data_IF_542500820126
#
_entry.id   IF_542500820126
#
_cell.length_a   1.000
_cell.length_b   1.000
_cell.length_c   1.000
_cell.angle_alpha   90.00
_cell.angle_beta   90.00
_cell.angle_gamma   90.00
#
_symmetry.space_group_name_H-M   'P 1'
#
loop_
_entity.id
_entity.type
_entity.pdbx_description
1 polymer ?
#
# COMPACT_ATOMS: atom_id res chain seq x y z
N UNK A 1 -4.88 -24.60 21.49
CA UNK A 1 -3.86 -24.26 20.78
C UNK A 1 -3.76 -22.98 19.87
N UNK A 2 -3.47 -21.70 20.64
CA UNK A 2 -3.31 -20.85 19.96
C UNK A 2 -2.74 -21.22 18.88
N UNK A 3 -3.65 -20.92 17.37
CA UNK A 3 -2.72 -20.80 15.71
C UNK A 3 -1.42 -19.66 15.91
N UNK A 4 0.37 -20.19 16.40
CA UNK A 4 0.70 -19.31 15.70
C UNK A 4 1.08 -19.02 14.60
N UNK A 5 0.66 -17.52 14.55
CA UNK A 5 0.96 -16.89 12.82
C UNK A 5 1.99 -17.35 12.31
N UNK A 6 2.01 -17.87 11.25
CA UNK A 6 3.67 -18.05 10.56
C UNK A 6 3.52 -17.07 9.83
N UNK A 7 4.93 -16.48 9.96
CA UNK A 7 5.78 -15.35 9.81
C UNK A 7 6.19 -15.45 8.11
N UNK A 8 6.03 -14.17 7.16
CA UNK A 8 6.63 -14.41 5.90
C UNK A 8 8.17 -14.53 5.69
N UNK A 9 8.40 -13.99 7.38
CA UNK A 9 9.67 -14.27 7.26
C UNK A 9 10.31 -16.04 7.47
N UNK A 10 9.50 -16.93 8.31
CA UNK A 10 9.81 -18.04 8.08
C UNK A 10 9.69 -18.57 7.04
N UNK A 11 8.82 -18.46 6.10
CA UNK A 11 8.56 -18.99 4.26
C UNK A 11 9.93 -18.34 3.64
N UNK A 12 10.47 -17.25 4.23
CA UNK A 12 12.05 -16.55 2.77
C UNK A 12 12.95 -17.10 3.58
N UNK A 13 13.05 -17.78 4.85
CA UNK A 13 14.34 -18.56 4.76
C UNK A 13 14.03 -20.36 4.58
N UNK A 14 14.62 -20.39 3.47
CA UNK A 14 14.85 -21.60 2.35
C UNK A 14 15.79 -22.67 2.97
N UNK A 15 14.87 -23.68 3.69
CA UNK A 15 15.57 -24.81 4.22
C UNK A 15 16.74 -25.35 3.52
N UNK A 16 17.52 -26.25 4.60
CA UNK A 16 18.84 -26.98 3.77
C UNK A 16 18.25 -28.25 3.17
N UNK A 17 18.86 -28.43 2.10
CA UNK A 17 18.84 -29.77 1.19
C UNK A 17 16.84 -29.85 0.83
N UNK A 18 16.44 -28.03 0.29
CA UNK A 18 15.88 -28.45 -0.07
C UNK A 18 15.25 -27.49 -1.20
N UNK A 19 14.25 -27.96 -2.53
CA UNK A 19 13.90 -27.01 -3.59
C UNK A 19 12.53 -26.50 -3.50
N UNK A 20 12.80 -24.85 -3.07
CA UNK A 20 11.58 -24.68 -3.05
C UNK A 20 10.92 -23.56 -4.39
N UNK A 21 9.70 -24.01 -5.18
CA UNK A 21 9.57 -23.43 -5.91
C UNK A 21 7.92 -22.45 -5.55
N UNK A 22 8.35 -21.57 -6.39
CA UNK A 22 7.29 -20.16 -6.36
C UNK A 22 6.65 -20.24 -7.42
N UNK A 23 5.56 -20.27 -7.44
CA UNK A 23 4.73 -20.18 -8.34
C UNK A 23 3.35 -18.72 -8.33
N UNK A 24 3.27 -18.35 -9.42
CA UNK A 24 2.22 -16.90 -9.81
C UNK A 24 2.35 -16.42 -11.08
N UNK A 25 1.26 -15.87 -10.84
CA UNK A 25 1.25 -14.86 -11.99
C UNK A 25 1.76 -13.98 -12.69
N UNK A 26 2.46 -13.06 -13.34
CA UNK A 26 2.95 -12.30 -13.71
C UNK A 26 2.49 -11.12 -12.39
N UNK A 27 3.93 -10.09 -12.56
CA UNK A 27 3.12 -8.91 -11.50
C UNK A 27 2.98 -9.66 -9.96
N UNK A 28 2.73 -10.75 -9.10
CA UNK A 28 2.45 -10.97 -8.24
C UNK A 28 3.47 -10.56 -6.99
N UNK A 29 4.56 -10.52 -7.21
CA UNK A 29 5.34 -9.75 -6.44
C UNK A 29 6.44 -11.46 -6.47
N UNK A 30 6.67 -11.67 -6.96
CA UNK A 30 7.78 -13.48 -7.19
C UNK A 30 9.26 -12.67 -7.11
N UNK A 31 9.61 -12.12 -7.42
CA UNK A 31 10.85 -11.54 -7.64
C UNK A 31 11.48 -10.81 -6.17
N UNK A 32 10.27 -9.83 -5.78
CA UNK A 32 10.66 -9.20 -4.36
C UNK A 32 10.36 -10.24 -3.67
N UNK A 33 9.74 -11.09 -3.40
CA UNK A 33 9.79 -11.90 -2.37
C UNK A 33 11.65 -13.30 -2.41
N UNK A 34 11.91 -13.21 -3.55
CA UNK A 34 13.29 -13.66 -3.99
C UNK A 34 14.26 -12.81 -3.13
N UNK A 35 14.11 -11.62 -4.09
CA UNK A 35 14.87 -10.55 -3.63
C UNK A 35 15.19 -10.47 -2.01
N UNK A 36 14.11 -10.87 -1.07
CA UNK A 36 14.24 -10.46 0.36
C UNK A 36 14.32 -12.08 0.64
N UNK A 37 14.86 -12.96 0.24
CA UNK A 37 14.74 -14.24 1.01
C UNK A 37 16.74 -14.19 0.76
N UNK A 38 17.14 -13.78 -0.70
CA UNK A 38 18.74 -13.13 -0.79
C UNK A 38 18.94 -12.45 0.28
N UNK A 39 18.28 -10.82 0.51
CA UNK A 39 18.79 -10.48 2.07
C UNK A 39 18.78 -10.83 3.28
N UNK A 40 17.93 -11.88 3.86
CA UNK A 40 18.28 -13.00 4.72
C UNK A 40 18.84 -13.82 4.55
N UNK A 41 19.49 -14.41 3.31
CA UNK A 41 20.33 -15.22 3.28
C UNK A 41 21.81 -14.43 3.72
N UNK A 42 21.73 -13.32 2.86
CA UNK A 42 23.31 -12.49 3.57
C UNK A 42 23.11 -12.21 4.39
N UNK A 43 22.29 -11.77 5.26
CA UNK A 43 22.26 -11.47 6.77
C UNK A 43 22.92 -12.84 7.52
N UNK A 44 22.73 -14.08 6.91
CA UNK A 44 22.98 -15.11 7.99
C UNK A 44 24.41 -15.64 7.07
N UNK A 45 25.19 -15.08 6.39
CA UNK A 45 26.51 -15.37 6.18
C UNK A 45 26.64 -16.83 5.02
N UNK A 46 24.88 -16.75 4.81
CA UNK A 46 24.89 -18.08 3.61
C UNK A 46 25.87 -17.48 2.40
N UNK A 47 26.73 -17.93 1.65
CA UNK A 47 26.98 -17.79 -0.02
C UNK A 47 26.15 -17.90 -0.82
N UNK A 48 25.32 -17.11 -1.57
CA UNK A 48 24.42 -16.59 -2.72
C UNK A 48 24.56 -17.07 -4.21
N UNK A 49 24.14 -18.02 -4.68
CA UNK A 49 24.47 -17.98 -6.68
C UNK A 49 23.05 -17.53 -6.51
N UNK A 50 22.77 -16.42 -7.70
CA UNK A 50 21.85 -15.98 -7.88
C UNK A 50 21.88 -16.09 -9.23
N UNK A 51 21.05 -16.76 -9.94
CA UNK A 51 20.73 -16.71 -11.47
C UNK A 51 19.78 -15.72 -12.16
N UNK A 52 19.92 -14.95 -13.35
CA UNK A 52 19.14 -14.19 -13.36
C UNK A 52 18.92 -14.32 -14.82
N UNK A 53 17.68 -14.50 -15.04
CA UNK A 53 17.00 -14.73 -16.93
C UNK A 53 16.09 -13.71 -17.50
N UNK A 54 15.90 -12.48 -16.68
CA UNK A 54 15.02 -11.76 -17.03
C UNK A 54 15.60 -9.89 -16.89
N UNK A 55 16.21 -9.70 -16.08
CA UNK A 55 17.52 -8.87 -15.57
C UNK A 55 18.54 -9.12 -15.80
N UNK A 56 19.50 -8.10 -16.28
CA UNK A 56 21.28 -7.74 -16.00
C UNK A 56 21.88 -8.08 -14.63
N UNK A 57 22.73 -8.62 -14.14
CA UNK A 57 23.34 -8.39 -12.69
C UNK A 57 23.56 -6.96 -12.35
N UNK A 58 23.19 -6.21 -12.75
CA UNK A 58 23.75 -4.66 -12.39
C UNK A 58 22.45 -4.36 -12.00
N UNK A 59 21.13 -4.21 -12.76
CA UNK A 59 19.64 -4.06 -12.22
C UNK A 59 19.51 -4.94 -11.29
N UNK A 60 19.59 -6.12 -11.21
CA UNK A 60 19.44 -6.72 -9.89
C UNK A 60 20.22 -6.59 -8.46
N UNK A 61 21.32 -5.52 -8.89
CA UNK A 61 21.84 -5.53 -7.59
C UNK A 61 21.82 -3.93 -6.63
N UNK A 62 21.02 -3.06 -7.92
CA UNK A 62 20.17 -1.97 -7.55
C UNK A 62 18.94 -1.92 -7.11
N UNK A 63 18.42 -3.11 -7.74
CA UNK A 63 17.16 -3.74 -6.87
C UNK A 63 17.10 -4.29 -5.09
N UNK A 64 18.60 -4.86 -5.24
CA UNK A 64 19.03 -5.17 -3.58
C UNK A 64 19.23 -3.88 -3.11
N UNK A 65 19.84 -2.74 -3.77
CA UNK A 65 20.53 -1.99 -2.85
C UNK A 65 19.39 -1.05 -2.37
N UNK A 66 18.24 -0.95 -3.18
CA UNK A 66 17.07 0.08 -3.20
C UNK A 66 16.01 -0.93 -1.88
N UNK A 67 15.86 -1.84 -1.68
CA UNK A 67 15.55 -3.07 -0.79
C UNK A 67 16.87 -2.84 0.57
N UNK A 68 17.71 -2.15 0.87
CA UNK A 68 18.62 -2.17 2.05
C UNK A 68 19.75 -3.28 1.82
N UNK A 69 19.97 -3.83 1.09
CA UNK A 69 21.77 -4.51 0.56
C UNK A 69 22.84 -3.15 1.07
N UNK A 70 23.22 -3.63 2.06
CA UNK A 70 24.64 -2.87 2.21
C UNK A 70 25.32 -3.56 0.59
N UNK A 71 27.20 -3.18 0.86
CA UNK A 71 28.34 -3.62 0.01
C UNK A 71 28.40 -5.12 1.04
N UNK A 72 28.30 -6.20 -0.08
CA UNK A 72 28.17 -7.60 0.49
C UNK A 72 29.87 -8.06 0.02
N UNK A 73 30.61 -8.77 1.25
CA UNK A 73 31.87 -9.09 1.16
C UNK A 73 31.77 -9.87 0.00
N UNK A 74 33.13 -9.56 -0.55
CA UNK A 74 33.75 -10.47 -1.89
C UNK A 74 33.37 -11.67 -1.84
N UNK A 75 32.56 -12.38 -2.81
CA UNK A 75 31.90 -13.69 -2.54
C UNK A 75 31.03 -13.96 -1.97
N UNK A 76 30.65 -13.49 -1.45
CA UNK A 76 28.99 -13.53 -0.62
C UNK A 76 27.73 -13.60 -1.92
N UNK A 77 27.70 -12.43 -2.78
CA UNK A 77 27.03 -12.90 -3.90
C UNK A 77 27.29 -13.45 -5.43
N UNK A 78 27.07 -13.89 -5.89
CA UNK A 78 27.78 -14.45 -7.10
C UNK A 78 26.72 -14.24 -7.77
N UNK A 79 26.63 -14.00 -9.39
CA UNK A 79 25.60 -14.27 -10.23
C UNK A 79 26.42 -15.25 -11.62
N UNK A 80 24.87 -16.10 -11.95
CA UNK A 80 25.09 -16.60 -13.63
C UNK A 80 24.07 -15.73 -13.90
N UNK A 81 24.52 -14.80 -15.05
CA UNK A 81 23.97 -13.90 -16.00
C UNK A 81 23.50 -14.48 -17.44
N UNK A 82 22.47 -15.52 -17.33
CA UNK A 82 21.41 -16.00 -18.44
C UNK A 82 20.62 -14.89 -19.28
N UNK A 83 20.78 -13.79 -18.66
CA UNK A 83 19.84 -12.32 -19.56
C UNK A 83 21.09 -12.33 -21.00
N UNK A 84 22.17 -11.85 -19.95
CA UNK A 84 22.67 -11.04 -21.32
C UNK A 84 22.83 -11.52 -22.75
N UNK A 85 23.99 -12.88 -22.64
CA UNK A 85 23.99 -13.81 -23.95
C UNK A 85 22.45 -13.81 -24.78
N UNK A 86 21.14 -14.06 -24.09
CA UNK A 86 20.31 -14.58 -24.69
C UNK A 86 19.45 -13.73 -25.35
N UNK A 87 19.80 -12.69 -25.27
CA UNK A 87 19.61 -10.79 -25.58
C UNK A 87 20.27 -10.33 -26.53
N UNK A 88 21.54 -10.67 -26.58
CA UNK A 88 22.86 -10.11 -27.29
C UNK A 88 23.38 -9.14 -26.71
N UNK A 89 23.17 -8.70 -25.43
CA UNK A 89 24.02 -7.78 -24.62
C UNK A 89 24.90 -7.96 -23.96
N UNK A 90 26.19 -7.16 -24.33
CA UNK A 90 27.35 -7.41 -23.33
C UNK A 90 27.27 -6.66 -21.76
N UNK A 91 27.41 -7.83 -20.95
CA UNK A 91 27.70 -7.94 -19.66
C UNK A 91 28.70 -7.14 -19.15
N UNK A 92 28.74 -6.47 -18.35
CA UNK A 92 30.08 -6.08 -17.66
C UNK A 92 30.65 -6.74 -17.32
N UNK A 93 31.84 -7.25 -17.77
CA UNK A 93 32.57 -8.28 -16.86
C UNK A 93 32.91 -8.08 -15.21
N UNK A 94 32.72 -9.17 -14.52
CA UNK A 94 32.37 -8.69 -13.07
C UNK A 94 32.67 -10.20 -12.74
N UNK A 95 34.09 -10.29 -11.81
CA UNK A 95 34.66 -11.37 -11.21
C UNK A 95 33.83 -13.00 -10.60
N UNK A 96 32.48 -12.14 -10.49
CA UNK A 96 31.87 -13.39 -9.41
C UNK A 96 30.48 -13.25 -10.23
N UNK A 97 30.69 -12.87 -11.51
CA UNK A 97 29.45 -13.15 -12.72
C UNK A 97 30.12 -14.18 -13.82
N UNK A 98 29.22 -14.87 -14.20
CA UNK A 98 29.67 -16.03 -15.08
C UNK A 98 28.19 -16.06 -16.05
N UNK A 99 28.78 -15.72 -17.31
CA UNK A 99 27.77 -15.44 -18.54
C UNK A 99 27.01 -16.93 -18.57
N UNK A 100 25.66 -17.33 -19.17
CA UNK A 100 25.16 -18.20 -19.23
C UNK A 100 24.02 -17.81 -20.68
N UNK A 101 23.07 -18.94 -21.09
CA UNK A 101 22.17 -18.74 -22.16
C UNK A 101 20.87 -19.70 -21.91
N UNK A 102 19.52 -18.95 -22.04
CA UNK A 102 18.56 -19.25 -21.34
C UNK A 102 17.98 -20.65 -22.69
N UNK A 103 18.44 -20.08 -24.06
CA UNK A 103 18.55 -21.50 -24.81
C UNK A 103 19.54 -22.92 -24.30
N UNK A 104 20.45 -23.12 -23.82
CA UNK A 104 21.33 -23.56 -23.06
C UNK A 104 21.44 -24.12 -21.79
N UNK A 105 20.16 -24.77 -21.38
CA UNK A 105 20.60 -25.14 -20.08
C UNK A 105 21.93 -26.01 -19.68
N UNK A 106 22.55 -26.75 -20.25
CA UNK A 106 23.90 -27.07 -19.58
C UNK A 106 25.04 -25.69 -19.17
N UNK A 107 24.64 -24.68 -19.76
CA UNK A 107 25.49 -23.42 -19.77
C UNK A 107 25.17 -22.97 -18.41
N UNK A 108 23.77 -23.03 -18.15
CA UNK A 108 23.37 -22.48 -16.65
C UNK A 108 23.85 -23.60 -15.55
N UNK A 109 23.67 -25.17 -15.79
CA UNK A 109 24.02 -25.92 -15.16
C UNK A 109 25.69 -26.13 -15.01
N UNK A 110 26.39 -25.26 -15.76
CA UNK A 110 27.80 -25.48 -15.91
C UNK A 110 28.39 -24.03 -15.15
N UNK A 111 27.32 -23.33 -15.10
CA UNK A 111 27.92 -21.74 -14.46
C UNK A 111 27.41 -21.94 -12.91
N UNK A 112 26.79 -22.78 -12.67
CA UNK A 112 26.32 -22.92 -11.31
C UNK A 112 27.28 -23.72 -10.72
N UNK A 113 27.78 -24.95 -11.22
CA UNK A 113 28.46 -25.90 -10.70
C UNK A 113 30.47 -25.37 -10.39
N UNK A 114 30.70 -23.95 -11.73
CA UNK A 114 32.02 -23.62 -11.56
C UNK A 114 31.84 -22.14 -10.40
N UNK A 115 30.43 -21.67 -9.82
CA UNK A 115 30.31 -20.77 -8.92
C UNK A 115 30.78 -21.74 -7.43
N UNK A 116 29.61 -22.48 -7.31
CA UNK A 116 29.99 -23.88 -6.24
C UNK A 116 31.17 -24.49 -5.52
N UNK A 117 32.05 -24.35 -7.06
CA UNK A 117 33.43 -24.63 -6.65
C UNK A 117 34.72 -23.51 -6.38
N UNK A 118 34.25 -22.61 -6.42
CA UNK A 118 34.59 -21.65 -6.64
C UNK A 118 34.65 -21.07 -4.59
N UNK A 119 33.26 -21.32 -3.98
CA UNK A 119 32.57 -20.75 -2.94
C UNK A 119 33.30 -21.91 -2.36
N UNK A 120 33.41 -22.57 -2.52
CA UNK A 120 34.61 -24.23 -1.66
C UNK A 120 33.35 -24.41 -0.61
N UNK A 121 32.43 -24.01 0.10
CA UNK A 121 32.02 -24.21 0.69
C UNK A 121 30.29 -24.94 0.48
N UNK A 122 30.01 -26.11 1.10
CA UNK A 122 28.52 -26.55 2.11
C UNK A 122 27.82 -25.52 1.97
N UNK A 123 26.43 -25.56 1.89
CA UNK A 123 25.26 -24.49 2.53
C UNK A 123 25.19 -23.24 1.68
N UNK A 124 25.06 -23.48 0.35
CA UNK A 124 24.79 -22.73 -0.40
C UNK A 124 23.67 -21.95 -0.65
N UNK A 125 23.05 -20.90 -1.04
CA UNK A 125 21.89 -21.01 -1.35
C UNK A 125 21.98 -19.89 -3.04
N UNK A 126 20.80 -20.92 -3.79
CA UNK A 126 20.88 -20.91 -5.27
C UNK A 126 19.55 -20.01 -5.02
N UNK A 127 19.31 -18.75 -5.43
CA UNK A 127 17.95 -18.23 -6.10
C UNK A 127 17.88 -18.12 -7.50
N UNK A 128 16.84 -18.47 -8.05
CA UNK A 128 16.69 -18.42 -9.45
C UNK A 128 15.72 -18.17 -9.86
N UNK A 129 15.66 -16.55 -10.80
CA UNK A 129 14.49 -15.62 -11.11
C UNK A 129 15.13 -15.04 -12.40
N UNK A 130 14.23 -16.32 -13.24
CA UNK A 130 12.86 -16.87 -13.20
C UNK A 130 13.59 -18.19 -14.29
N UNK A 131 12.72 -19.54 -13.90
CA UNK A 131 12.65 -20.75 -15.03
C UNK A 131 11.40 -20.32 -15.92
N UNK A 132 10.88 -18.90 -15.75
CA UNK A 132 9.98 -18.81 -17.27
C UNK A 132 10.82 -18.76 -18.44
N UNK A 133 11.88 -17.72 -18.39
CA UNK A 133 12.80 -17.78 -19.69
C UNK A 133 13.37 -18.79 -20.06
N UNK A 134 14.00 -19.86 -19.38
CA UNK A 134 14.09 -21.17 -19.68
C UNK A 134 13.25 -21.64 -20.49
N UNK A 135 12.38 -21.98 -19.38
CA UNK A 135 10.82 -22.73 -20.53
C UNK A 135 10.66 -22.26 -21.23
N UNK A 136 10.48 -20.71 -21.60
CA UNK A 136 9.86 -20.37 -23.19
C UNK A 136 10.65 -21.09 -24.44
N UNK A 137 12.53 -21.43 -24.52
CA UNK A 137 13.11 -21.75 -25.18
C UNK A 137 13.11 -23.67 -25.05
N UNK A 138 12.82 -24.20 -23.97
CA UNK A 138 13.55 -25.58 -23.93
C UNK A 138 12.26 -25.98 -23.69
N UNK A 139 11.12 -25.59 -23.13
CA UNK A 139 9.52 -26.23 -23.07
C UNK A 139 9.68 -27.26 -21.88
N UNK A 140 9.53 -28.75 -22.21
CA UNK A 140 9.71 -29.72 -20.69
C UNK A 140 11.13 -30.12 -20.73
N UNK A 141 12.14 -29.78 -21.31
CA UNK A 141 13.41 -29.79 -20.65
C UNK A 141 13.82 -29.31 -19.58
N UNK A 142 13.07 -28.06 -19.19
CA UNK A 142 13.35 -27.36 -17.97
C UNK A 142 12.64 -28.50 -16.72
N UNK A 143 11.58 -29.10 -16.68
CA UNK A 143 11.23 -30.16 -15.97
C UNK A 143 12.71 -31.32 -15.23
N UNK A 144 13.40 -31.48 -16.43
CA UNK A 144 14.65 -32.75 -16.51
C UNK A 144 15.53 -31.85 -15.47
N UNK A 145 16.26 -30.22 -16.06
CA UNK A 145 17.14 -29.52 -15.62
C UNK A 145 16.48 -29.63 -13.88
N UNK A 146 15.37 -28.93 -13.35
CA UNK A 146 14.87 -28.87 -11.98
C UNK A 146 15.31 -29.90 -11.66
N UNK A 147 15.01 -31.82 -12.04
CA UNK A 147 15.34 -32.46 -11.89
C UNK A 147 16.52 -32.99 -11.34
N UNK A 148 17.36 -32.74 -12.83
CA UNK A 148 18.93 -33.01 -12.29
C UNK A 148 19.92 -32.66 -11.95
N UNK A 149 19.38 -31.27 -12.22
CA UNK A 149 20.55 -29.98 -11.87
C UNK A 149 20.10 -29.50 -10.34
N UNK A 150 18.69 -28.75 -10.23
CA UNK A 150 18.52 -28.00 -8.67
C UNK A 150 18.13 -28.98 -7.72
N UNK A 151 17.03 -29.80 -7.86
CA UNK A 151 17.30 -30.61 -7.18
C UNK A 151 18.23 -31.56 -5.77
N UNK A 152 19.41 -32.10 -7.24
CA UNK A 152 20.58 -32.52 -7.12
C UNK A 152 21.43 -31.98 -6.16
N UNK A 153 21.43 -30.21 -6.51
CA UNK A 153 22.26 -29.33 -6.14
C UNK A 153 21.73 -28.78 -4.82
N UNK A 154 20.32 -29.55 -4.53
CA UNK A 154 19.69 -29.04 -3.20
C UNK A 154 20.09 -30.23 -2.20
N UNK A 155 20.10 -31.86 -3.38
CA UNK A 155 20.36 -32.81 -2.14
C UNK A 155 21.87 -32.73 -1.49
N UNK A 156 22.86 -32.12 -2.48
CA UNK A 156 24.26 -31.83 -1.78
C UNK A 156 24.80 -30.88 -0.44
N UNK A 157 23.41 -30.51 0.12
CA UNK A 157 23.13 -29.35 1.38
C UNK A 157 22.83 -27.86 1.29
N UNK A 158 22.66 -27.92 -0.14
CA UNK A 158 22.30 -26.61 -0.13
C UNK A 158 20.83 -26.04 -0.10
N UNK A 159 20.74 -25.07 -0.37
CA UNK A 159 19.28 -24.42 -0.58
C UNK A 159 18.79 -24.11 -1.94
N UNK A 160 17.46 -24.12 -2.37
CA UNK A 160 17.22 -23.48 -4.12
C UNK A 160 15.92 -23.11 -3.74
N UNK A 161 15.73 -21.68 -4.38
CA UNK A 161 13.83 -21.03 -4.67
C UNK A 161 14.54 -21.18 -6.06
N UNK A 162 13.54 -21.38 -6.68
CA UNK A 162 13.01 -20.58 -8.35
C UNK A 162 11.67 -20.82 -8.36
N UNK A 163 11.92 -19.47 -8.90
CA UNK A 163 10.38 -18.32 -9.65
C UNK A 163 9.63 -19.51 -10.84
N UNK A 164 8.98 -19.36 -11.00
CA UNK A 164 7.93 -19.70 -12.01
C UNK A 164 6.55 -18.74 -12.11
N UNK A 165 6.55 -18.44 -13.50
CA UNK A 165 4.96 -17.67 -13.89
C UNK A 165 3.68 -18.66 -14.50
N UNK A 166 3.15 -18.65 -13.75
CA UNK A 166 1.65 -19.02 -14.14
C UNK A 166 1.10 -18.61 -15.70
N UNK A 167 0.69 -19.50 -16.04
CA UNK A 167 0.10 -18.79 -17.17
C UNK A 167 1.11 -18.59 -18.69
N UNK A 168 2.54 -19.03 -18.88
CA UNK A 168 3.95 -19.16 -19.39
C UNK A 168 3.45 -20.68 -20.37
N UNK A 169 2.77 -21.58 -19.66
CA UNK A 169 3.14 -23.12 -20.56
C UNK A 169 1.50 -23.66 -19.92
N UNK A 170 1.85 -25.08 -20.62
CA UNK A 170 0.65 -25.67 -20.15
C UNK A 170 0.35 -26.61 -18.69
N UNK A 171 -0.87 -26.33 -18.02
CA UNK A 171 -0.95 -26.43 -16.46
C UNK A 171 -0.23 -27.98 -16.70
N UNK A 172 -0.55 -29.02 -17.21
CA UNK A 172 0.19 -30.34 -16.94
C UNK A 172 1.99 -29.96 -17.00
N UNK A 173 2.35 -29.33 -17.44
CA UNK A 173 3.91 -28.81 -17.74
C UNK A 173 4.20 -28.45 -16.05
N UNK A 174 3.71 -27.21 -15.24
CA UNK A 174 3.81 -26.67 -14.04
C UNK A 174 3.46 -27.76 -13.06
N UNK A 175 2.74 -28.57 -13.23
CA UNK A 175 1.94 -29.78 -12.28
C UNK A 175 3.35 -30.69 -12.53
N UNK A 176 3.99 -30.98 -13.09
CA UNK A 176 4.67 -31.51 -13.17
C UNK A 176 6.21 -30.84 -12.39
N UNK A 177 6.76 -30.06 -12.42
CA UNK A 177 7.55 -29.19 -11.90
C UNK A 177 6.85 -29.06 -10.79
N UNK A 178 5.68 -28.71 -10.19
CA UNK A 178 5.52 -28.46 -8.91
C UNK A 178 5.59 -30.00 -7.66
N UNK A 179 5.55 -31.28 -8.57
CA UNK A 179 5.83 -32.38 -8.43
C UNK A 179 7.03 -32.98 -7.92
N UNK A 180 8.58 -32.03 -8.37
CA UNK A 180 9.73 -32.37 -7.79
C UNK A 180 9.90 -31.48 -6.86
N UNK A 181 9.57 -30.75 -6.89
CA UNK A 181 9.64 -29.27 -5.77
C UNK A 181 9.38 -30.22 -4.01
N UNK A 182 10.28 -30.44 -3.31
CA UNK A 182 10.19 -30.04 -1.86
C UNK A 182 9.04 -29.38 -1.13
N UNK A 183 9.17 -27.98 -1.74
CA UNK A 183 8.46 -26.73 -1.22
C UNK A 183 7.68 -26.45 -2.54
N UNK A 184 6.10 -25.76 -2.52
CA UNK A 184 5.95 -25.12 -3.72
C UNK A 184 4.77 -24.34 -2.79
N UNK A 185 5.42 -22.66 -3.38
CA UNK A 185 4.63 -21.47 -2.90
C UNK A 185 3.69 -20.88 -3.86
N UNK A 186 2.29 -20.91 -4.11
CA UNK A 186 1.57 -19.94 -4.63
C UNK A 186 1.29 -18.74 -4.92
N UNK A 187 1.73 -17.24 -5.52
CA UNK A 187 1.54 -16.42 -4.91
C UNK A 187 -0.21 -16.02 -5.78
N UNK A 188 -1.47 -15.56 -5.22
CA UNK A 188 -2.40 -15.02 -6.00
C UNK A 188 -2.48 -13.48 -5.77
N UNK A 189 -2.92 -12.71 -6.86
CA UNK A 189 -3.17 -11.44 -6.47
C UNK A 189 -5.27 -11.44 -6.72
N UNK A 190 -5.37 -10.53 -5.70
CA UNK A 190 -6.84 -10.31 -5.91
C UNK A 190 -6.84 -9.12 -5.41
N UNK A 191 -7.64 -8.23 -6.52
CA UNK A 191 -8.01 -6.96 -5.96
C UNK A 191 -7.15 -5.87 -5.49
N UNK A 192 -7.10 -5.77 -4.17
CA UNK A 192 -6.05 -5.51 -3.01
C UNK A 192 -5.26 -5.78 -2.32
N UNK A 193 -5.30 -7.24 -2.46
CA UNK A 193 -4.49 -8.35 -1.19
C UNK A 193 -3.34 -9.95 -2.30
N UNK A 194 -2.35 -10.01 -2.13
CA UNK A 194 -1.53 -10.78 -2.58
C UNK A 194 -1.46 -11.95 -1.50
N UNK A 195 -1.97 -13.19 -1.55
CA UNK A 195 -2.28 -14.13 -0.97
C UNK A 195 -1.25 -15.32 -1.09
N UNK A 196 -0.30 -15.57 -0.29
CA UNK A 196 0.50 -16.56 -0.80
C UNK A 196 -0.08 -18.16 0.11
N UNK A 197 -0.43 -18.86 -1.00
CA UNK A 197 -0.74 -19.82 -0.68
C UNK A 197 0.10 -21.28 -0.49
N UNK A 198 0.46 -22.19 0.91
CA UNK A 198 1.81 -22.61 1.12
C UNK A 198 1.39 -24.40 0.24
N UNK A 199 1.52 -24.54 -0.59
CA UNK A 199 0.46 -25.85 -1.04
C UNK A 199 1.68 -27.02 -0.62
N UNK A 200 2.93 -26.79 -0.20
CA UNK A 200 3.59 -28.10 0.07
C UNK A 200 4.80 -27.38 1.25
N UNK A 201 5.42 -27.53 2.35
CA UNK A 201 6.15 -26.86 2.70
C UNK A 201 7.07 -27.74 3.84
N UNK A 202 8.17 -27.91 3.46
CA UNK A 202 9.37 -29.06 4.79
C UNK A 202 9.10 -28.73 5.86
N UNK A 203 8.94 -27.51 6.26
CA UNK A 203 8.69 -27.14 7.68
C UNK A 203 7.80 -26.24 8.45
N UNK A 204 6.49 -26.63 7.27
CA UNK A 204 5.45 -25.54 7.94
C UNK A 204 3.82 -26.36 7.23
N UNK A 205 3.20 -26.01 7.75
CA UNK A 205 1.84 -27.39 7.89
C UNK A 205 1.34 -26.45 5.95
N UNK A 206 -0.03 -26.47 5.76
CA UNK A 206 -0.44 -26.35 4.85
C UNK A 206 -1.46 -24.91 5.14
N UNK A 207 -0.25 -23.63 4.46
CA UNK A 207 -1.31 -22.39 5.53
C UNK A 207 -1.35 -21.19 4.01
N UNK A 208 -2.75 -20.85 4.40
CA UNK A 208 -2.60 -19.39 3.27
C UNK A 208 -2.61 -17.94 4.10
N UNK A 209 -1.32 -17.45 3.58
CA UNK A 209 -0.95 -16.19 4.30
C UNK A 209 -1.53 -15.29 3.57
N UNK A 210 -2.15 -14.34 4.10
CA UNK A 210 -2.58 -12.74 3.35
C UNK A 210 -1.45 -11.73 3.83
N UNK A 211 -0.84 -11.62 2.71
CA UNK A 211 0.13 -10.54 2.76
C UNK A 211 -0.88 -9.28 2.00
N UNK A 212 -1.34 -8.03 2.74
CA UNK A 212 -2.04 -7.00 2.13
C UNK A 212 -0.85 -6.32 1.30
N UNK A 213 -1.13 -5.84 0.67
CA UNK A 213 -0.73 -4.91 -0.41
C UNK A 213 -0.86 -3.84 0.02
N UNK A 214 0.28 -3.37 0.99
CA UNK A 214 -0.22 -2.22 1.60
C UNK A 214 0.29 -1.44 0.20
N UNK A 215 -1.01 -0.95 -0.17
CA UNK A 215 -0.61 0.26 -1.14
C UNK A 215 0.62 1.29 -0.43
N UNK A 216 1.12 1.70 -1.39
CA UNK A 216 2.22 2.63 -1.27
C UNK A 216 1.45 3.93 -0.89
N UNK A 217 1.47 4.47 0.09
CA UNK A 217 1.12 5.40 1.13
C UNK A 217 2.00 6.28 -0.60
N UNK A 218 0.62 6.97 -1.01
CA UNK A 218 1.25 7.84 -1.76
C UNK A 218 2.20 8.58 -1.78
N UNK A 219 3.35 8.48 -1.65
CA UNK A 219 4.52 9.51 -1.25
C UNK A 219 5.04 10.82 -1.42
N UNK A 220 3.85 11.34 -2.18
CA UNK A 220 3.13 12.66 -2.53
C UNK A 220 2.34 12.68 -0.97
N UNK A 221 3.30 12.87 0.40
CA UNK A 221 2.67 14.16 1.11
C UNK A 221 2.40 15.27 0.06
N UNK A 222 1.24 15.87 0.07
CA UNK A 222 1.58 17.08 -0.44
C UNK A 222 2.30 18.14 0.54
N UNK A 223 3.07 18.90 -0.61
CA UNK A 223 3.89 19.61 -0.31
C UNK A 223 3.46 20.80 0.89
N UNK A 224 3.24 20.71 2.10
CA UNK A 224 3.18 21.53 2.78
C UNK A 224 3.55 23.08 3.36
N UNK A 225 4.28 23.70 1.97
CA UNK A 225 4.67 24.68 1.40
C UNK A 225 3.91 25.62 1.50
N UNK A 226 2.90 26.15 2.63
CA UNK A 226 2.11 27.29 2.60
C UNK A 226 2.98 28.65 2.73
N UNK A 227 2.86 29.16 2.05
CA UNK A 227 3.19 31.06 1.99
C UNK A 227 2.76 31.20 3.07
N UNK A 228 3.73 31.37 4.20
CA UNK A 228 2.90 32.00 5.89
C UNK A 228 1.89 33.20 5.78
N UNK A 229 2.28 33.94 4.64
CA UNK A 229 1.68 35.42 4.72
C UNK A 229 0.41 34.76 3.91
N UNK A 230 0.00 34.48 3.22
CA UNK A 230 -1.37 33.96 2.46
C UNK A 230 -1.98 32.85 3.58
N UNK A 231 -0.97 31.90 4.20
CA UNK A 231 -2.01 31.29 5.51
C UNK A 231 -2.22 32.42 6.72
N UNK A 232 -2.03 32.90 7.39
CA UNK A 232 -2.23 34.34 8.00
C UNK A 232 -2.96 35.21 7.25
N UNK A 233 -3.14 35.45 6.14
CA UNK A 233 -4.09 36.24 5.60
C UNK A 233 -5.46 35.17 5.70
N UNK A 234 -5.62 34.16 5.53
CA UNK A 234 -6.84 33.15 5.13
C UNK A 234 -6.71 33.01 6.84
N UNK A 235 -6.36 32.72 7.61
CA UNK A 235 -6.59 32.68 9.17
C UNK A 235 -7.13 33.79 9.77
N UNK A 236 -6.96 35.05 9.42
CA UNK A 236 -7.32 36.44 9.34
C UNK A 236 -8.84 36.37 9.07
N UNK A 237 -8.80 35.99 7.72
CA UNK A 237 -10.08 36.10 7.35
C UNK A 237 -11.15 35.24 7.73
N UNK A 238 -11.00 33.68 8.40
CA UNK A 238 -11.65 32.91 8.41
C UNK A 238 -11.87 33.19 10.44
N UNK A 239 -11.31 33.89 10.80
CA UNK A 239 -11.83 34.63 12.23
C UNK A 239 -12.53 35.89 12.33
N UNK A 240 -12.34 36.44 11.47
CA UNK A 240 -12.54 38.00 11.67
C UNK A 240 -13.67 38.95 10.12
N UNK A 241 -13.21 37.63 9.08
CA UNK A 241 -14.65 38.19 8.33
C UNK A 241 -14.23 38.97 7.26
N UNK A 242 -13.21 39.87 7.37
CA UNK A 242 -12.44 41.44 6.83
C UNK A 242 -11.25 41.44 6.09
N UNK A 243 -10.73 40.28 5.71
CA UNK A 243 -9.55 40.23 4.56
C UNK A 243 -9.63 39.11 3.14
N UNK A 244 -9.60 40.32 2.18
CA UNK A 244 -9.86 39.57 0.75
C UNK A 244 -8.56 39.01 0.51
N UNK A 245 -8.57 37.72 0.79
CA UNK A 245 -7.99 36.68 0.18
C UNK A 245 -7.13 36.74 -1.11
N UNK A 246 -8.04 36.84 -2.31
CA UNK A 246 -7.46 36.74 -3.63
C UNK A 246 -7.75 37.93 -4.20
N UNK A 247 -7.27 39.14 -3.97
CA UNK A 247 -7.23 40.19 -4.71
C UNK A 247 -7.29 40.37 -6.24
N UNK A 248 -6.64 39.69 -6.58
CA UNK A 248 -6.67 39.81 -8.54
C UNK A 248 -7.83 39.24 -9.24
N UNK A 249 -8.47 38.20 -8.86
CA UNK A 249 -9.54 36.90 -8.69
C UNK A 249 -11.01 37.29 -8.03
N UNK A 250 -11.07 38.06 -6.91
CA UNK A 250 -11.84 38.10 -6.11
C UNK A 250 -12.05 36.89 -5.23
N UNK A 251 -12.82 36.91 -3.67
CA UNK A 251 -13.06 35.65 -2.78
C UNK A 251 -13.69 34.73 -2.73
N UNK A 252 -14.83 34.99 -3.62
CA UNK A 252 -15.79 34.01 -4.13
C UNK A 252 -15.36 32.61 -5.50
N UNK A 253 -15.99 31.65 -5.56
CA UNK A 253 -15.90 30.50 -6.21
C UNK A 253 -17.02 30.25 -6.91
N UNK A 254 -16.92 29.96 -8.44
CA UNK A 254 -18.20 29.59 -9.01
C UNK A 254 -17.79 28.12 -8.95
N UNK A 255 -19.19 27.49 -7.63
CA UNK A 255 -18.99 25.97 -7.52
C UNK A 255 -19.16 25.19 -8.76
N UNK A 256 -19.75 25.69 -9.52
CA UNK A 256 -19.57 24.93 -10.61
C UNK A 256 -18.02 23.98 -11.55
N UNK A 257 -17.11 24.95 -11.90
CA UNK A 257 -15.61 24.50 -11.87
C UNK A 257 -15.39 23.35 -10.89
N UNK A 258 -15.03 23.40 -9.53
CA UNK A 258 -14.38 22.01 -8.68
C UNK A 258 -15.75 20.87 -8.49
N UNK A 259 -16.82 21.39 -8.96
CA UNK A 259 -17.87 19.86 -8.56
C UNK A 259 -17.61 19.41 -9.80
N UNK A 260 -17.47 19.97 -11.16
CA UNK A 260 -17.30 19.58 -12.53
C UNK A 260 -16.08 18.82 -12.88
N UNK A 261 -15.41 19.30 -11.77
CA UNK A 261 -13.93 18.71 -11.84
C UNK A 261 -14.04 17.08 -10.97
N UNK A 262 -14.26 17.63 -9.85
CA UNK A 262 -14.92 16.19 -8.95
C UNK A 262 -15.38 15.05 -9.37
N UNK A 263 -16.72 15.54 -10.84
CA UNK A 263 -17.27 14.54 -11.05
C UNK A 263 -16.88 14.26 -12.31
N UNK A 264 -16.04 14.57 -12.91
CA UNK A 264 -15.30 14.36 -14.05
C UNK A 264 -14.31 13.32 -13.76
N UNK A 265 -13.94 13.57 -12.49
CA UNK A 265 -12.77 12.43 -11.92
C UNK A 265 -13.42 11.18 -11.21
N UNK A 266 -14.22 11.63 -11.19
CA UNK A 266 -15.36 10.31 -10.23
C UNK A 266 -15.71 9.51 -11.56
N UNK A 267 -16.14 10.01 -13.08
CA UNK A 267 -16.56 9.35 -14.08
C UNK A 267 -15.12 8.80 -14.60
N UNK A 268 -13.91 9.06 -14.17
CA UNK A 268 -12.81 8.11 -14.56
C UNK A 268 -12.71 7.02 -14.02
N UNK A 269 -12.49 7.04 -12.72
CA UNK A 269 -12.09 6.07 -11.51
C UNK A 269 -13.12 6.26 -10.38
N UNK A 270 -14.15 5.48 -10.92
CA UNK A 270 -15.40 5.22 -9.43
C UNK A 270 -15.06 5.02 -8.43
N UNK A 271 -14.01 4.59 -8.22
CA UNK A 271 -13.75 3.50 -7.53
C UNK A 271 -12.55 4.08 -6.43
N UNK A 272 -11.31 3.86 -6.69
CA UNK A 272 -10.17 4.76 -7.05
C UNK A 272 -10.54 5.90 -6.18
N UNK A 273 -11.07 7.19 -7.60
CA UNK A 273 -10.91 8.50 -7.37
C UNK A 273 -11.80 8.61 -5.73
N UNK A 274 -13.32 8.43 -5.45
CA UNK A 274 -14.23 8.92 -4.33
C UNK A 274 -13.19 8.61 -3.25
N UNK A 275 -12.11 7.15 -3.17
CA UNK A 275 -11.69 6.59 -1.82
C UNK A 275 -10.65 7.56 -1.47
N UNK A 276 -10.08 7.90 -2.57
CA UNK A 276 -8.46 8.91 -2.64
C UNK A 276 -8.91 10.42 -1.98
N UNK A 277 -9.95 10.65 -2.45
CA UNK A 277 -10.51 12.26 -2.08
C UNK A 277 -10.83 12.07 -0.55
N UNK A 278 -11.68 11.12 -0.49
CA UNK A 278 -12.42 10.99 1.04
C UNK A 278 -10.77 10.87 2.03
N UNK A 279 -9.96 10.09 1.77
CA UNK A 279 -8.46 10.23 2.63
C UNK A 279 -8.23 11.20 2.79
N UNK A 280 -7.71 11.85 1.44
CA UNK A 280 -7.09 12.95 1.60
C UNK A 280 -7.89 13.99 2.40
N UNK A 281 -9.10 14.52 2.13
CA UNK A 281 -9.91 15.36 2.77
C UNK A 281 -9.52 14.90 4.38
N UNK A 282 -9.90 13.63 4.58
CA UNK A 282 -9.39 13.21 6.22
C UNK A 282 -8.10 13.45 6.72
N UNK A 283 -7.21 12.90 5.88
CA UNK A 283 -5.99 13.53 5.95
C UNK A 283 -5.31 14.92 6.85
N UNK A 284 -6.01 15.51 5.41
CA UNK A 284 -5.71 16.84 5.68
C UNK A 284 -5.58 17.39 6.99
N UNK A 285 -6.83 17.02 7.44
CA UNK A 285 -7.85 17.82 8.37
C UNK A 285 -6.90 16.79 9.46
N UNK A 286 -6.95 15.59 9.85
CA UNK A 286 -6.31 15.36 10.94
C UNK A 286 -4.52 15.62 11.11
N UNK A 287 -3.84 16.07 10.23
CA UNK A 287 -2.90 17.14 10.21
C UNK A 287 -3.25 18.32 10.48
N UNK A 288 -3.73 19.11 11.25
CA UNK A 288 -4.09 19.99 11.48
C UNK A 288 -2.74 20.55 12.11
N UNK A 289 -2.24 19.55 13.09
CA UNK A 289 -1.77 19.92 14.16
C UNK A 289 0.06 20.23 13.63
N UNK A 290 0.34 19.92 12.18
CA UNK A 290 1.49 20.31 11.41
C UNK A 290 1.64 21.91 11.09
N UNK A 291 0.27 22.07 11.46
CA UNK A 291 -0.17 23.92 11.03
C UNK A 291 0.05 24.78 11.78
N UNK A 292 0.16 24.22 12.94
CA UNK A 292 0.17 25.16 14.43
C UNK A 292 1.39 26.04 14.27
N UNK A 293 2.50 25.94 13.67
CA UNK A 293 3.96 26.81 13.51
C UNK A 293 3.06 27.81 12.78
N UNK A 294 2.49 27.92 11.55
CA UNK A 294 1.66 28.91 10.85
C UNK A 294 0.79 29.68 11.44
N UNK A 295 -0.04 29.36 12.55
CA UNK A 295 -1.22 30.38 12.72
C UNK A 295 -0.63 31.49 13.64
N UNK A 296 -1.74 32.33 13.85
CA UNK A 296 -1.73 33.29 14.92
C UNK A 296 -1.33 33.09 16.32
N UNK A 297 0.09 34.00 16.94
CA UNK A 297 0.14 33.51 18.37
C UNK A 297 -0.70 32.78 19.38
N UNK A 298 -2.10 33.83 19.47
CA UNK A 298 -3.02 33.91 20.60
C UNK A 298 -3.33 31.88 20.24
N UNK A 299 -3.82 31.66 18.72
CA UNK A 299 -3.89 29.98 18.38
C UNK A 299 -2.95 29.22 19.06
N UNK A 300 -2.01 29.76 18.55
CA UNK A 300 -0.84 28.34 19.07
C UNK A 300 -0.65 28.38 20.51
N UNK A 301 -1.10 29.57 21.32
CA UNK A 301 -1.35 29.27 22.82
C UNK A 301 -2.53 28.31 23.05
N UNK A 302 -3.76 28.60 22.12
CA UNK A 302 -4.62 27.69 22.62
C UNK A 302 -4.67 26.59 22.08
N UNK A 303 -3.97 26.22 21.02
CA UNK A 303 -3.12 24.76 20.73
C UNK A 303 -2.57 23.86 21.75
N UNK A 304 -1.50 24.69 22.19
CA UNK A 304 -1.08 24.14 23.49
C UNK A 304 -1.14 23.98 24.61
N UNK A 305 -2.34 24.78 24.93
CA UNK A 305 -3.05 24.63 26.10
C UNK A 305 -3.94 23.14 25.98
N UNK A 306 -4.65 22.90 25.10
CA UNK A 306 -5.28 22.01 24.40
C UNK A 306 -5.74 20.64 25.48
N UNK A 307 -4.29 20.61 25.69
CA UNK A 307 -3.93 19.11 26.68
C UNK A 307 -4.11 18.94 27.81
N UNK A 308 -3.89 20.26 28.38
CA UNK A 308 -3.67 20.63 29.64
C UNK A 308 -4.81 20.79 29.72
N UNK A 309 -6.24 21.74 29.34
CA UNK A 309 -7.62 22.02 29.58
C UNK A 309 -8.34 20.54 29.61
N UNK A 310 -7.65 19.95 28.79
CA UNK A 310 -8.28 18.08 28.36
C UNK A 310 -7.51 17.38 29.71
N UNK A 311 -6.64 17.69 30.42
CA UNK A 311 -6.27 16.59 31.26
C UNK A 311 -7.04 17.56 32.92
N UNK A 312 -7.32 18.53 33.13
CA UNK A 312 -8.36 19.62 33.76
C UNK A 312 -9.73 19.03 33.85
N UNK A 313 -10.04 18.39 32.66
CA UNK A 313 -11.39 17.78 32.54
C UNK A 313 -12.37 18.90 31.63
N UNK A 314 -11.68 20.35 31.72
CA UNK A 314 -12.28 21.58 30.85
C UNK A 314 -12.96 21.39 29.34
N UNK A 315 -12.04 19.93 28.89
CA UNK A 315 -12.67 19.03 27.27
C UNK A 315 -12.61 17.82 27.31
N UNK A 316 -13.30 17.14 27.03
CA UNK A 316 -13.28 16.00 26.79
C UNK A 316 -12.31 15.34 26.39
N UNK A 317 -11.65 14.04 26.96
CA UNK A 317 -10.21 13.14 26.14
C UNK A 317 -10.95 12.32 24.66
N UNK A 318 -12.30 11.70 25.04
CA UNK A 318 -12.83 11.09 23.85
C UNK A 318 -13.98 11.62 23.51
N UNK A 319 -14.28 11.68 22.41
CA UNK A 319 -15.72 11.98 21.39
C UNK A 319 -16.85 11.24 21.35
N UNK A 320 -16.55 9.76 22.05
CA UNK A 320 -17.53 8.65 22.12
C UNK A 320 -18.85 8.85 22.43
N UNK A 321 -18.91 9.54 23.50
CA UNK A 321 -20.08 10.25 23.74
C UNK A 321 -20.58 11.48 23.64
N UNK A 322 -22.14 11.09 23.09
CA UNK A 322 -23.15 12.15 22.73
C UNK A 322 -22.57 13.89 23.40
N UNK A 323 -22.69 13.23 24.45
CA UNK A 323 -22.40 15.03 25.39
C UNK A 323 -21.14 15.79 24.97
N UNK A 324 -20.21 14.81 25.30
CA UNK A 324 -18.83 14.75 24.76
C UNK A 324 -18.72 15.76 23.52
N UNK A 325 -19.53 15.33 22.65
CA UNK A 325 -18.64 15.24 20.96
C UNK A 325 -19.37 16.96 20.82
N UNK A 326 -20.80 16.99 21.71
CA UNK A 326 -21.70 18.42 21.74
C UNK A 326 -20.71 19.55 21.88
N UNK A 327 -20.06 18.82 23.25
CA UNK A 327 -19.01 20.41 23.68
C UNK A 327 -18.04 20.79 22.61
N UNK A 328 -17.74 19.63 22.31
CA UNK A 328 -16.64 19.92 21.29
C UNK A 328 -16.92 20.68 20.15
N UNK A 329 -18.18 20.13 19.19
CA UNK A 329 -18.38 21.30 17.92
C UNK A 329 -18.36 22.35 18.57
N UNK A 330 -17.99 23.07 19.49
CA UNK A 330 -18.20 24.30 19.95
C UNK A 330 -16.57 24.37 19.92
N UNK A 331 -15.71 24.22 19.55
CA UNK A 331 -13.98 24.07 19.48
C UNK A 331 -13.85 24.93 18.40
N UNK A 332 -13.19 25.50 18.49
CA UNK A 332 -13.19 26.50 16.72
C UNK A 332 -12.60 25.45 15.98
N UNK A 333 -11.88 23.88 15.65
CA UNK A 333 -11.23 23.45 14.61
C UNK A 333 -12.84 22.76 13.90
N UNK A 334 -13.94 22.82 14.57
CA UNK A 334 -15.03 21.72 14.59
C UNK A 334 -16.65 23.04 13.76
N UNK A 335 -16.10 24.55 14.51
CA UNK A 335 -16.77 25.55 13.61
C UNK A 335 -16.49 25.77 11.99
N UNK A 336 -15.66 25.12 11.71
CA UNK A 336 -14.93 25.44 9.95
C UNK A 336 -15.86 25.35 9.32
N UNK A 337 -17.16 24.61 9.09
CA UNK A 337 -18.03 24.43 8.29
C UNK A 337 -18.37 25.44 7.95
N UNK A 338 -19.24 26.40 9.16
CA UNK A 338 -20.06 27.60 9.20
C UNK A 338 -19.13 28.96 8.58
N UNK A 339 -18.00 28.64 8.79
CA UNK A 339 -16.90 29.95 9.06
C UNK A 339 -16.52 29.81 7.61
N UNK A 340 -16.41 29.16 7.08
CA UNK A 340 -15.71 28.42 5.99
C UNK A 340 -17.45 28.99 4.61
N UNK A 341 -18.17 28.47 4.87
CA UNK A 341 -19.09 28.51 4.55
C UNK A 341 -19.74 27.54 3.37
N UNK A 342 -18.99 26.05 3.88
CA UNK A 342 -19.34 25.10 3.27
C UNK A 342 -20.64 24.45 2.98
N UNK A 343 -21.27 24.70 4.15
CA UNK A 343 -22.64 24.24 4.25
C UNK A 343 -23.00 24.83 5.45
N UNK A 344 -24.60 24.43 5.83
CA UNK A 344 -24.92 24.54 7.42
C UNK A 344 -25.05 23.63 7.91
N UNK A 345 -24.15 23.44 9.19
CA UNK A 345 -23.87 21.80 9.35
C UNK A 345 -25.00 21.74 11.16
N UNK A 346 -25.61 20.88 11.07
CA UNK A 346 -26.79 20.43 12.14
C UNK A 346 -26.10 19.48 13.26
N UNK A 347 -26.57 19.38 13.87
CA UNK A 347 -25.68 17.99 14.88
C UNK A 347 -26.99 16.90 15.59
N UNK A 348 -27.19 16.10 15.35
CA UNK A 348 -28.64 15.67 15.57
C UNK A 348 -28.35 14.27 16.81
N UNK A 349 -27.80 15.38 17.43
CA UNK A 349 -28.29 14.67 19.51
C UNK A 349 -29.36 13.29 19.56
N UNK A 350 -30.73 14.02 19.38
CA UNK A 350 -31.50 12.82 19.18
C UNK A 350 -31.32 11.36 19.06
N UNK A 351 -31.10 11.23 17.64
CA UNK A 351 -30.42 9.72 16.82
C UNK A 351 -28.76 9.87 17.48
N UNK A 352 -27.91 10.50 17.75
CA UNK A 352 -26.98 10.16 18.00
C UNK A 352 -26.81 9.55 19.80
N UNK A 353 -25.54 8.14 19.14
CA UNK A 353 -25.58 7.12 20.83
C UNK A 353 -24.07 7.32 20.75
N UNK A 354 -23.82 6.40 21.85
CA UNK A 354 -22.24 6.52 21.71
C UNK A 354 -21.43 6.25 20.85
N UNK A 355 -20.16 6.35 20.32
CA UNK A 355 -19.70 6.10 19.22
C UNK A 355 -20.17 6.16 18.00
N UNK A 356 -21.45 6.81 17.96
CA UNK A 356 -22.20 7.43 16.85
C UNK A 356 -22.35 8.39 16.27
N UNK A 357 -22.43 9.55 16.06
CA UNK A 357 -22.82 10.64 15.50
C UNK A 357 -23.05 10.74 14.38
N UNK A 358 -24.56 11.77 14.30
CA UNK A 358 -25.22 11.88 13.57
C UNK A 358 -25.31 13.37 12.91
N UNK A 359 -25.26 13.77 12.00
CA UNK A 359 -24.59 15.09 11.23
C UNK A 359 -26.02 15.19 10.21
N UNK A 360 -26.26 16.40 9.67
CA UNK A 360 -27.38 16.92 8.90
C UNK A 360 -26.62 18.19 7.91
N UNK A 361 -26.20 17.98 6.93
CA UNK A 361 -25.61 19.37 6.14
C UNK A 361 -26.49 19.89 5.20
N UNK A 362 -26.99 21.02 5.50
CA UNK A 362 -27.64 22.10 4.02
C UNK A 362 -27.19 22.46 3.34
N UNK A 363 -27.45 23.23 2.29
CA UNK A 363 -26.57 24.04 1.59
C UNK A 363 -25.10 23.33 1.07
N UNK A 364 -24.84 22.42 1.18
CA UNK A 364 -23.91 21.56 1.12
C UNK A 364 -23.12 22.14 -0.16
N UNK A 365 -21.69 23.04 -0.12
CA UNK A 365 -21.07 23.42 -1.27
C UNK A 365 -20.36 21.98 -2.33
N UNK A 366 -20.61 21.01 -2.27
CA UNK A 366 -19.93 19.94 -2.61
C UNK A 366 -20.85 19.39 -3.44
N UNK A 367 -22.15 19.37 -2.94
CA UNK A 367 -23.56 19.14 -3.81
C UNK A 367 -24.48 19.92 -4.49
N UNK A 368 -24.45 21.28 -4.31
CA UNK A 368 -24.75 22.20 -5.48
C UNK A 368 -25.07 22.11 -6.95
N UNK A 369 -26.02 21.78 -7.05
CA UNK A 369 -26.54 21.48 -8.77
C UNK A 369 -26.13 20.10 -9.16
N UNK A 370 -26.21 19.40 -8.82
CA UNK A 370 -25.69 17.71 -8.68
C UNK A 370 -27.30 16.90 -8.37
N UNK A 371 -28.14 16.96 -8.06
CA UNK A 371 -29.18 16.66 -7.67
C UNK A 371 -29.57 15.61 -8.50
N UNK A 372 -29.97 14.51 -7.65
CA UNK A 372 -30.47 13.07 -8.74
C UNK A 372 -29.53 11.87 -9.12
N UNK A 373 -28.30 12.67 -9.31
CA UNK A 373 -27.24 11.68 -9.83
C UNK A 373 -27.39 9.73 -8.99
N UNK A 374 -27.36 10.04 -8.72
CA UNK A 374 -27.88 8.60 -7.88
C UNK A 374 -26.36 8.13 -6.85
N UNK A 375 -25.61 9.08 -6.26
CA UNK A 375 -24.67 9.08 -5.81
C UNK A 375 -24.43 9.69 -4.45
N UNK A 376 -23.85 9.68 -3.39
CA UNK A 376 -23.57 10.77 -2.40
C UNK A 376 -22.20 11.19 -3.04
N UNK A 377 -22.09 12.37 -2.38
CA UNK A 377 -21.14 12.92 -3.18
C UNK A 377 -20.41 14.19 -2.37
N UNK A 378 -21.13 13.81 -0.87
CA UNK A 378 -20.57 15.36 -0.23
C UNK A 378 -18.99 14.65 0.39
N UNK A 379 -18.18 15.05 -0.54
CA UNK A 379 -16.57 14.56 -0.40
C UNK A 379 -15.65 15.32 0.41
N UNK A 380 -16.24 16.32 1.06
CA UNK A 380 -15.26 17.43 1.69
C UNK A 380 -15.94 17.50 3.45
N UNK A 381 -16.90 17.78 3.48
CA UNK A 381 -17.81 18.06 5.12
C UNK A 381 -17.02 16.56 5.68
N UNK A 382 -18.41 15.45 5.10
CA UNK A 382 -17.94 14.29 6.29
C UNK A 382 -16.58 13.79 6.67
N UNK A 383 -15.53 13.92 5.54
CA UNK A 383 -13.92 13.35 5.98
C UNK A 383 -13.28 14.45 6.64
N UNK A 384 -13.66 15.46 6.38
CA UNK A 384 -12.92 16.80 7.09
C UNK A 384 -13.37 16.68 8.61
N UNK A 385 -14.42 16.33 9.28
CA UNK A 385 -14.95 15.92 10.32
C UNK A 385 -14.34 14.83 11.12
N UNK A 386 -14.49 14.08 10.78
CA UNK A 386 -13.46 12.46 10.70
C UNK A 386 -12.22 13.03 11.13
N UNK A 387 -11.64 13.40 10.26
CA UNK A 387 -10.24 14.19 10.56
C UNK A 387 -10.24 14.87 11.69
N UNK A 388 -10.97 16.09 11.93
CA UNK A 388 -10.78 16.68 13.31
C UNK A 388 -11.24 15.66 14.24
N UNK A 389 -11.70 14.90 14.07
CA UNK A 389 -12.10 13.88 15.55
C UNK A 389 -10.73 13.32 15.94
N UNK A 390 -10.35 12.55 15.10
CA UNK A 390 -8.66 11.73 14.77
C UNK A 390 -7.81 13.27 15.49
N UNK A 391 -7.76 14.17 15.25
CA UNK A 391 -6.87 15.41 15.61
C UNK A 391 -7.18 15.66 17.03
N UNK A 392 -8.23 15.70 17.56
CA UNK A 392 -8.59 15.98 19.11
C UNK A 392 -8.84 14.87 20.04
N UNK A 393 -8.70 13.25 19.40
CA UNK A 393 -8.94 13.06 20.77
C UNK A 393 -7.59 11.99 20.54
N UNK A 394 -6.93 11.80 21.97
CA UNK A 394 -5.71 11.82 22.60
C UNK A 394 -4.81 10.40 22.46
N UNK A 395 -5.98 9.41 22.17
CA UNK A 395 -5.53 8.06 22.21
C UNK A 395 -5.09 7.93 20.46
N UNK A 396 -5.39 8.61 19.56
CA UNK A 396 -5.19 8.80 18.11
C UNK A 396 -6.24 7.95 17.87
N UNK A 397 -7.28 7.58 18.09
CA UNK A 397 -8.39 6.62 17.56
C UNK A 397 -9.10 6.95 16.52
N UNK A 398 -8.76 6.04 15.18
CA UNK A 398 -9.39 6.35 14.28
C UNK A 398 -11.11 6.65 14.00
N UNK A 399 -11.47 7.44 13.17
CA UNK A 399 -12.80 8.09 13.15
C UNK A 399 -13.28 7.75 11.45
N UNK A 400 -14.23 7.81 11.31
CA UNK A 400 -14.50 7.87 9.51
C UNK A 400 -16.58 8.22 9.39
N UNK A 401 -16.62 8.16 8.48
CA UNK A 401 -17.53 9.80 7.93
C UNK A 401 -18.62 8.40 7.21
N UNK A 402 -19.82 8.24 7.47
CA UNK A 402 -20.36 7.35 6.36
C UNK A 402 -21.69 8.55 5.78
N UNK A 403 -21.91 8.22 4.80
CA UNK A 403 -23.38 9.10 4.29
C UNK A 403 -24.91 8.34 4.00
N UNK A 404 -25.43 8.55 4.46
CA UNK A 404 -27.20 7.91 4.63
C UNK A 404 -28.00 8.48 3.91
N UNK A 405 -27.80 9.97 3.58
CA UNK A 405 -28.63 10.45 2.61
C UNK A 405 -27.54 11.79 2.14
N UNK A 406 -27.84 11.91 0.90
CA UNK A 406 -27.39 13.01 -0.12
C UNK A 406 -28.65 13.62 -1.69
N UNK A 407 -27.96 15.27 -1.17
CA UNK A 407 -28.09 15.48 -2.19
C UNK A 407 -28.04 15.17 -3.82
N UNK A 408 -27.13 14.17 -3.88
CA UNK A 408 -26.31 13.67 -5.22
C UNK A 408 -27.63 12.28 -5.18
N UNK A 409 -28.38 11.77 -4.04
CA UNK A 409 -29.00 10.66 -4.10
C UNK A 409 -30.46 11.43 -4.32
N UNK A 410 -30.72 12.53 -4.21
CA UNK A 410 -32.37 13.19 -4.51
C UNK A 410 -33.18 13.52 -3.49
N UNK A 411 -31.89 13.49 -2.33
CA UNK A 411 -32.26 13.79 -0.61
C UNK A 411 -32.57 15.47 -0.57
N UNK A 412 -33.20 16.20 -0.11
CA UNK A 412 -33.35 17.33 0.22
C UNK A 412 -32.13 18.16 1.10
N UNK A 413 -31.26 17.37 1.57
CA UNK A 413 -30.07 17.43 2.36
C UNK A 413 -28.92 15.90 2.34
N UNK A 414 -27.71 16.36 3.07
CA UNK A 414 -26.92 15.81 2.83
C UNK A 414 -26.82 14.97 4.88
N UNK A 415 -27.16 13.86 4.44
CA UNK A 415 -27.33 13.30 6.49
C UNK A 415 -25.62 12.55 6.53
N UNK A 416 -24.86 12.33 7.74
CA UNK A 416 -23.96 11.13 7.78
C UNK A 416 -23.64 10.93 8.95
N UNK A 417 -22.76 9.96 9.28
CA UNK A 417 -22.80 9.19 10.95
C UNK A 417 -21.26 9.31 10.95
N UNK A 418 -20.36 9.84 12.24
CA UNK A 418 -19.48 9.55 12.55
C UNK A 418 -19.45 7.96 13.46
N UNK A 419 -18.39 7.38 13.19
CA UNK A 419 -17.97 5.86 13.77
C UNK A 419 -16.90 6.00 13.49
N UNK A 420 -16.37 5.24 14.97
CA UNK A 420 -14.75 5.13 15.30
C UNK A 420 -14.29 3.17 14.59
N UNK A 421 -13.07 3.91 14.05
CA UNK A 421 -12.68 1.79 13.61
C UNK A 421 -12.80 1.86 12.05
N UNK A 422 -12.16 0.77 11.39
CA UNK A 422 -12.48 0.31 10.14
C UNK A 422 -13.90 -0.46 10.09
N UNK A 423 -14.49 0.06 9.38
CA UNK A 423 -16.07 -0.43 9.73
C UNK A 423 -16.28 -0.96 7.36
N UNK A 424 -16.37 -1.95 7.33
CA UNK A 424 -16.76 -2.49 6.04
C UNK A 424 -17.56 -1.86 5.41
N UNK A 425 -18.61 -0.91 5.82
CA UNK A 425 -19.93 -0.47 5.12
C UNK A 425 -19.22 0.87 4.60
N UNK A 426 -18.12 1.66 5.43
CA UNK A 426 -17.27 2.96 4.79
C UNK A 426 -16.70 2.35 3.44
N UNK A 427 -16.42 1.28 2.90
CA UNK A 427 -15.97 0.72 1.47
C UNK A 427 -17.56 0.88 0.72
N UNK A 428 -18.05 0.12 1.44
CA UNK A 428 -19.50 0.11 0.08
C UNK A 428 -19.87 1.51 0.57
N UNK A 429 -20.02 2.52 1.25
CA UNK A 429 -20.36 3.86 1.10
C UNK A 429 -19.54 4.43 0.47
N UNK A 430 -18.20 4.38 -0.43
CA UNK A 430 -17.46 5.08 -1.03
C UNK A 430 -17.23 4.25 -2.33
N UNK A 431 -17.75 3.04 -2.68
CA UNK A 431 -17.70 2.53 -3.92
C UNK A 431 -18.79 3.05 -4.60
N UNK A 432 -18.41 3.50 -5.51
CA UNK A 432 -19.48 3.70 -6.34
C UNK A 432 -19.95 2.65 -7.91
N UNK A 433 -21.13 2.71 -7.84
CA UNK A 433 -21.68 1.83 -8.87
C UNK A 433 -21.16 2.40 -10.11
N UNK A 434 -20.94 1.28 -11.22
CA UNK A 434 -20.14 1.71 -12.55
C UNK A 434 -21.35 2.01 -13.14
N UNK A 435 -22.43 1.50 -13.20
CA UNK A 435 -23.41 2.03 -14.03
C UNK A 435 -23.87 3.20 -14.46
N UNK A 436 -23.75 3.92 -13.68
CA UNK A 436 -23.54 5.59 -13.64
C UNK A 436 -23.11 5.99 -14.92
N UNK A 437 -22.17 4.94 -16.05
CA UNK A 437 -21.20 5.32 -17.02
C UNK A 437 -22.24 5.19 -18.57
N UNK A 438 -22.37 3.91 -18.09
CA UNK A 438 -23.44 3.19 -19.51
C UNK A 438 -25.11 4.10 -19.31
#
# INVERSE_FOLDING_TARGET
>A
MEKRGLSLRELQEVPKNNLILLAGPPGAGKSTFCHQAVLNGLAMDRPIIFVTTEHGPSEVIDLLRERGMGEPPPGALSFVDAFGETVGATSRERPDTISANCEDLNSISMAIAKLQERIGRRDVFLAFDSLTSPYLFNEKEVFRFIRLCLAKFASEGNSVLALMDEGCGKEEDLGAMMSVADGILRMEIKENSRTINVVKHPRVEQVRIAVPIEPKEPQTRPPMDWDPDMLKQFLQSFMKGKTVLRKEVGDFVNLFWPNLTHWSCMLWDPKGFSTMLYEMNKYESALGKESIPGFPWSMRLLFKMFPYLQSLGLFPKSLSKVKDMKKMLKAPPLQGVDRERSGVLEYLEDVSKTDEHCFRVYENSDCVGFENISVPIASHIPPMLAGYCKMLEKDGREWNAIETKCVGLGDPYCEFKLVPGEIEDLRASLEMDSSLIE
#
